data_IF_074123507479
#
_entry.id   IF_074123507479
#
_cell.length_a   1.000
_cell.length_b   1.000
_cell.length_c   1.000
_cell.angle_alpha   90.00
_cell.angle_beta   90.00
_cell.angle_gamma   90.00
#
_symmetry.space_group_name_H-M   'P 1'
#
loop_
_entity.id
_entity.type
_entity.pdbx_description
1 polymer ?
#
# COMPACT_ATOMS: atom_id res chain seq x y z
N UNK A 1 19.68 16.73 18.97
CA UNK A 1 19.34 17.30 17.78
C UNK A 1 19.81 16.16 16.49
N UNK A 2 21.26 16.38 16.49
CA UNK A 2 21.35 15.69 15.11
C UNK A 2 20.73 13.65 14.56
N UNK A 3 20.52 13.33 15.44
CA UNK A 3 20.00 11.67 15.94
C UNK A 3 18.82 11.80 15.10
N UNK A 4 17.71 12.81 16.21
CA UNK A 4 16.62 13.40 15.69
C UNK A 4 16.34 14.16 14.10
N UNK A 5 17.06 14.82 13.85
CA UNK A 5 16.82 15.28 12.50
C UNK A 5 16.99 14.13 11.30
N UNK A 6 18.17 13.20 11.86
CA UNK A 6 18.58 12.05 10.91
C UNK A 6 17.40 11.14 11.05
N UNK A 7 16.65 10.97 12.04
CA UNK A 7 15.76 10.02 11.84
C UNK A 7 14.41 10.15 11.44
N UNK A 8 14.41 11.94 11.36
CA UNK A 8 13.07 12.39 10.36
C UNK A 8 13.44 12.12 8.97
N UNK A 9 14.14 12.26 8.48
CA UNK A 9 14.66 12.48 7.28
C UNK A 9 14.92 10.73 6.53
N UNK A 10 14.66 10.25 7.40
CA UNK A 10 14.63 8.56 6.71
C UNK A 10 13.10 8.31 7.14
N UNK A 11 12.03 8.97 8.31
CA UNK A 11 10.27 8.79 8.43
C UNK A 11 9.89 9.18 6.99
N UNK A 12 10.55 10.50 6.57
CA UNK A 12 9.54 11.50 5.73
C UNK A 12 10.59 11.28 4.14
N UNK A 13 11.40 10.45 3.99
CA UNK A 13 12.44 9.92 2.49
C UNK A 13 10.96 10.46 1.30
N UNK A 14 9.93 9.50 1.56
CA UNK A 14 8.84 9.32 0.43
C UNK A 14 8.35 10.36 -0.25
N UNK A 15 8.75 11.69 0.13
CA UNK A 15 8.77 12.86 -0.17
C UNK A 15 9.89 13.09 -1.37
N UNK A 16 10.55 12.61 -1.61
CA UNK A 16 11.71 13.02 -2.11
C UNK A 16 11.72 11.40 -2.94
N UNK A 17 10.93 10.68 -3.26
CA UNK A 17 11.28 9.62 -4.39
C UNK A 17 9.61 9.81 -5.38
N UNK A 18 9.81 9.15 -6.28
CA UNK A 18 8.87 8.95 -7.67
C UNK A 18 8.28 8.02 -7.75
N UNK A 19 7.14 7.64 -6.94
CA UNK A 19 6.78 6.21 -6.98
C UNK A 19 6.40 5.48 -8.78
N UNK A 20 6.30 6.53 -9.29
CA UNK A 20 5.89 6.54 -10.50
C UNK A 20 7.11 5.84 -11.97
N UNK A 21 8.02 6.29 -11.34
CA UNK A 21 9.48 5.58 -11.93
C UNK A 21 9.84 4.34 -11.44
N UNK A 22 9.46 4.37 -10.15
CA UNK A 22 9.71 2.58 -9.52
C UNK A 22 9.17 1.61 -10.32
N UNK A 23 8.10 1.95 -11.16
CA UNK A 23 7.00 1.42 -11.86
C UNK A 23 7.92 1.20 -13.48
N UNK A 24 8.04 2.39 -13.96
CA UNK A 24 8.79 2.04 -15.12
C UNK A 24 9.03 0.82 -15.81
N UNK A 25 9.94 0.22 -15.05
CA UNK A 25 10.84 -1.16 -15.40
C UNK A 25 9.84 -2.09 -15.10
N UNK A 26 8.89 -2.93 -16.12
CA UNK A 26 8.28 -4.06 -15.96
C UNK A 26 8.53 -5.09 -17.07
N UNK A 27 7.96 -6.51 -17.26
CA UNK A 27 8.12 -6.91 -18.30
C UNK A 27 6.45 -7.32 -18.93
N UNK A 28 7.07 -7.60 -20.73
CA UNK A 28 6.14 -8.04 -21.65
C UNK A 28 5.49 -9.04 -21.22
N UNK A 29 6.55 -10.13 -21.67
CA UNK A 29 6.63 -11.79 -21.23
C UNK A 29 6.40 -12.24 -20.61
N UNK A 30 4.93 -12.86 -19.78
CA UNK A 30 4.30 -13.37 -18.92
C UNK A 30 3.63 -14.76 -19.41
N UNK A 31 3.55 -15.47 -20.48
CA UNK A 31 3.33 -16.05 -21.12
C UNK A 31 1.89 -16.75 -20.90
N UNK A 32 0.88 -15.30 -20.57
CA UNK A 32 -0.37 -15.13 -21.19
C UNK A 32 -1.23 -15.47 -19.57
N UNK A 33 -0.54 -15.12 -18.55
CA UNK A 33 -0.73 -14.91 -17.20
C UNK A 33 -2.19 -14.22 -17.08
N UNK A 34 -3.39 -14.45 -16.77
CA UNK A 34 -4.23 -13.35 -17.03
C UNK A 34 -5.12 -12.96 -15.52
N UNK A 35 -4.52 -13.50 -14.44
CA UNK A 35 -5.23 -13.67 -13.13
C UNK A 35 -4.64 -12.81 -12.41
N UNK A 36 -5.20 -12.80 -11.07
CA UNK A 36 -4.41 -11.86 -10.30
C UNK A 36 -3.26 -12.48 -9.32
N UNK A 37 -2.04 -11.30 -9.19
CA UNK A 37 -0.51 -11.05 -8.53
C UNK A 37 -1.33 -10.74 -7.13
N UNK A 38 -1.19 -11.11 -6.28
CA UNK A 38 -0.98 -11.00 -4.72
C UNK A 38 0.18 -10.83 -4.15
N UNK A 39 0.69 -9.65 -3.26
CA UNK A 39 1.69 -9.86 -2.57
C UNK A 39 1.26 -9.19 -1.69
N UNK A 40 1.71 -10.48 -0.50
CA UNK A 40 0.77 -10.13 1.22
C UNK A 40 1.68 -9.75 1.99
N UNK A 41 1.87 -9.22 3.34
CA UNK A 41 2.34 -9.05 4.41
C UNK A 41 3.18 -7.98 4.08
N UNK A 42 3.14 -6.53 3.48
CA UNK A 42 4.44 -5.92 2.97
C UNK A 42 4.23 -5.40 4.53
N UNK A 43 5.40 -5.08 4.99
CA UNK A 43 5.16 -3.96 5.96
C UNK A 43 4.65 -2.20 6.07
N UNK A 44 4.11 -1.99 6.85
CA UNK A 44 3.67 0.00 7.16
C UNK A 44 4.50 0.53 7.83
N UNK A 45 5.16 1.23 7.82
CA UNK A 45 5.50 1.85 8.83
C UNK A 45 5.16 3.48 8.37
N UNK A 46 4.28 4.30 8.81
CA UNK A 46 4.01 5.94 8.16
C UNK A 46 3.79 6.49 9.77
N UNK A 47 3.36 7.54 9.63
CA UNK A 47 3.11 8.67 10.59
C UNK A 47 1.73 9.18 10.04
N UNK A 48 1.17 9.48 11.11
CA UNK A 48 -0.37 10.28 10.90
C UNK A 48 -0.35 11.86 11.04
N UNK A 49 -0.47 12.04 9.63
CA UNK A 49 -0.56 13.62 9.56
C UNK A 49 -1.35 14.67 10.46
N UNK A 50 -1.98 13.90 11.80
CA UNK A 50 -2.58 15.33 12.70
C UNK A 50 -2.15 14.94 13.58
N UNK A 51 -1.02 14.03 13.97
CA UNK A 51 -0.43 14.07 15.26
C UNK A 51 0.84 13.55 15.33
N UNK A 52 1.48 13.67 13.99
CA UNK A 52 2.76 12.89 13.53
C UNK A 52 3.74 11.61 14.21
N UNK A 53 2.56 10.87 14.78
CA UNK A 53 2.47 9.75 15.50
C UNK A 53 3.01 8.65 14.47
N UNK A 54 3.23 7.41 14.91
CA UNK A 54 3.42 6.10 13.89
C UNK A 54 2.08 5.64 13.75
N UNK A 55 2.20 4.75 12.34
CA UNK A 55 1.07 4.07 12.23
C UNK A 55 1.71 2.72 11.70
N UNK A 56 1.56 1.77 12.46
CA UNK A 56 2.25 0.45 12.17
C UNK A 56 1.24 -1.16 11.66
N UNK A 57 1.67 -1.35 10.53
CA UNK A 57 0.97 -2.65 10.18
C UNK A 57 1.22 -3.48 9.08
N UNK A 58 0.32 -3.52 8.18
CA UNK A 58 0.49 -4.55 6.63
C UNK A 58 -0.04 -3.93 6.02
N UNK A 59 0.44 -4.13 4.33
CA UNK A 59 -0.42 -3.94 3.35
C UNK A 59 -0.05 -5.40 2.54
N UNK A 60 -1.59 -5.71 1.94
CA UNK A 60 -1.93 -6.51 0.55
C UNK A 60 -1.93 -5.78 -0.08
N UNK A 61 -1.50 -6.04 -1.37
CA UNK A 61 -1.72 -5.63 -2.94
C UNK A 61 -1.85 -6.62 -3.60
N UNK A 62 -2.89 -6.41 -4.82
CA UNK A 62 -2.91 -7.18 -5.74
C UNK A 62 -3.36 -6.22 -6.93
N UNK A 63 -2.79 -7.23 -7.99
CA UNK A 63 -3.68 -6.31 -9.55
C UNK A 63 -3.62 -7.75 -10.43
N UNK A 64 -4.40 -7.61 -11.43
CA UNK A 64 -4.49 -8.25 -12.87
C UNK A 64 -4.02 -7.86 -14.00
N UNK A 65 -2.63 -8.25 -14.73
CA UNK A 65 -2.00 -7.35 -15.49
C UNK A 65 -2.72 -7.37 -16.61
N UNK A 66 -2.66 -6.60 -17.75
CA UNK A 66 -3.57 -6.38 -18.75
C UNK A 66 -2.47 -6.47 -20.13
N UNK A 67 -0.85 -6.47 -20.56
CA UNK A 67 0.69 -6.59 -21.44
C UNK A 67 1.66 -6.51 -20.40
N UNK A 68 1.47 -6.72 -19.34
CA UNK A 68 2.88 -6.14 -18.64
C UNK A 68 2.70 -6.67 -17.02
N UNK A 69 3.76 -7.23 -16.69
CA UNK A 69 3.65 -7.82 -15.28
C UNK A 69 5.21 -6.71 -14.54
N UNK A 70 4.78 -6.33 -13.38
CA UNK A 70 5.81 -5.52 -12.84
C UNK A 70 6.66 -6.32 -11.53
N UNK A 71 8.21 -6.49 -11.70
CA UNK A 71 8.66 -6.94 -10.35
C UNK A 71 8.33 -7.13 -9.18
N UNK A 72 8.12 -8.25 -8.00
CA UNK A 72 7.59 -8.12 -7.03
C UNK A 72 7.88 -7.12 -6.36
N UNK A 73 9.32 -7.15 -5.97
CA UNK A 73 10.18 -5.94 -5.29
C UNK A 73 9.27 -4.47 -5.54
N UNK A 74 9.04 -4.40 -6.50
CA UNK A 74 8.16 -2.51 -6.49
C UNK A 74 7.19 -2.46 -6.45
N UNK A 75 5.96 -3.61 -5.89
CA UNK A 75 4.99 -3.28 -5.34
C UNK A 75 5.26 -2.71 -4.15
N UNK A 76 6.15 -3.81 -2.95
CA UNK A 76 6.32 -2.83 -1.83
C UNK A 76 7.37 -1.84 -1.74
N UNK A 77 8.11 -1.32 -2.72
CA UNK A 77 8.75 -0.17 -2.53
C UNK A 77 7.54 1.09 -2.86
N UNK A 78 7.00 0.98 -3.69
CA UNK A 78 5.23 1.44 -3.93
C UNK A 78 4.85 1.96 -2.55
N UNK A 79 3.88 1.00 -1.91
CA UNK A 79 4.19 0.85 -0.68
C UNK A 79 4.84 1.61 0.45
N UNK A 80 6.17 1.53 0.74
CA UNK A 80 6.97 1.84 1.00
C UNK A 80 7.31 3.72 1.22
N UNK A 81 7.32 3.96 -0.58
CA UNK A 81 7.22 5.80 -0.38
C UNK A 81 6.18 6.33 -0.43
N UNK A 82 5.25 5.57 -0.75
CA UNK A 82 3.80 6.12 0.04
C UNK A 82 3.76 6.28 1.87
N UNK A 83 4.11 5.30 2.54
CA UNK A 83 3.84 5.23 3.78
C UNK A 83 5.10 6.11 4.66
N UNK A 84 6.48 6.37 3.84
CA UNK A 84 7.47 7.31 4.32
C UNK A 84 7.00 9.01 3.86
N UNK A 85 5.95 9.34 4.22
CA UNK A 85 4.91 10.54 4.73
C UNK A 85 4.20 10.82 5.32
N UNK A 86 3.81 11.82 5.20
CA UNK A 86 2.75 12.21 6.66
C UNK A 86 1.15 11.58 5.83
N UNK A 87 0.36 10.95 6.14
CA UNK A 87 -0.59 10.44 5.56
C UNK A 87 -2.15 10.36 6.58
N UNK A 88 -2.77 9.93 6.08
CA UNK A 88 -4.45 9.19 6.95
C UNK A 88 -4.32 7.75 5.81
N UNK A 89 -4.88 6.76 6.75
CA UNK A 89 -4.42 5.37 6.07
C UNK A 89 -5.15 5.12 5.15
N UNK A 90 -6.69 6.01 4.58
CA UNK A 90 -7.81 6.31 3.69
C UNK A 90 -6.11 6.57 2.19
N UNK A 91 -6.39 7.80 2.50
CA UNK A 91 -5.33 8.88 1.43
C UNK A 91 -4.46 7.77 1.26
N UNK A 92 -3.60 6.93 1.91
CA UNK A 92 -1.99 6.15 1.90
C UNK A 92 -2.66 4.75 1.12
N UNK A 93 -3.75 3.82 1.67
CA UNK A 93 -4.57 3.08 0.47
C UNK A 93 -4.65 3.28 -0.97
N UNK A 94 -5.57 4.53 -0.72
CA UNK A 94 -6.10 5.35 -2.20
C UNK A 94 -4.62 5.12 -3.17
N UNK A 95 -3.68 6.46 -2.46
CA UNK A 95 -2.60 6.55 -3.18
C UNK A 95 -1.66 5.20 -4.41
N UNK A 96 -1.67 4.05 -2.88
CA UNK A 96 -1.21 3.31 -3.51
C UNK A 96 -1.90 2.60 -4.76
N UNK A 97 -2.93 2.49 -4.35
CA UNK A 97 -4.19 1.75 -5.83
C UNK A 97 -4.25 2.46 -6.85
N UNK A 98 -4.16 3.52 -7.12
CA UNK A 98 -4.48 4.71 -7.86
C UNK A 98 -3.09 4.73 -8.85
N UNK A 99 -1.69 4.87 -8.02
CA UNK A 99 -0.47 4.49 -8.75
C UNK A 99 0.16 3.09 -9.49
N UNK A 100 -0.67 2.16 -8.90
CA UNK A 100 -0.67 1.24 -9.82
C UNK A 100 -1.13 1.17 -10.60
N UNK A 101 -2.81 1.22 -10.83
CA UNK A 101 -3.98 0.98 -12.07
C UNK A 101 -3.24 2.20 -13.06
N UNK A 102 -2.79 3.70 -12.61
CA UNK A 102 -2.04 4.16 -14.02
C UNK A 102 -0.90 3.55 -14.20
N UNK A 103 0.32 3.28 -13.57
CA UNK A 103 1.58 3.10 -14.15
C UNK A 103 1.99 1.48 -14.55
N UNK A 104 0.89 0.63 -14.17
CA UNK A 104 0.69 -0.59 -14.86
C UNK A 104 -0.39 -0.66 -16.15
N UNK A 105 -1.02 0.25 -16.05
CA UNK A 105 -2.19 0.26 -16.93
C UNK A 105 -3.25 -1.24 -17.01
N UNK A 106 -3.39 -1.72 -15.43
CA UNK A 106 -3.84 -2.86 -15.03
C UNK A 106 -5.36 -2.62 -15.51
N UNK A 107 -5.81 -4.11 -15.62
CA UNK A 107 -7.09 -4.23 -15.70
C UNK A 107 -7.59 -4.24 -13.95
N UNK A 108 -7.43 -4.01 -13.17
CA UNK A 108 -7.58 -3.87 -11.42
C UNK A 108 -6.87 -4.16 -10.53
N UNK A 109 -6.96 -3.38 -9.64
CA UNK A 109 -5.65 -2.98 -8.44
C UNK A 109 -7.05 -3.48 -7.22
N UNK A 110 -6.18 -3.86 -6.53
CA UNK A 110 -6.78 -4.39 -4.81
C UNK A 110 -5.71 -3.84 -3.81
N UNK A 111 -6.01 -2.99 -2.63
CA UNK A 111 -5.03 -2.87 -1.73
C UNK A 111 -5.76 -2.83 -0.42
N UNK A 112 -5.00 -3.42 0.33
CA UNK A 112 -5.65 -3.55 2.06
C UNK A 112 -4.53 -3.39 2.50
N UNK A 113 -4.77 -2.35 3.96
CA UNK A 113 -4.22 -2.00 4.82
C UNK A 113 -4.80 -1.97 5.75
N UNK A 114 -3.96 -2.95 7.30
CA UNK A 114 -4.27 -3.55 8.37
C UNK A 114 -3.55 -2.14 9.01
N UNK A 115 -3.67 -1.94 10.34
CA UNK A 115 -2.83 -0.90 11.23
C UNK A 115 -3.41 -0.49 12.19
N UNK A 116 -1.94 -0.31 13.87
CA UNK A 116 -2.62 0.25 14.55
C UNK A 116 -1.73 1.69 14.61
N UNK A 117 -2.71 2.51 14.98
CA UNK A 117 -2.45 4.11 15.19
C UNK A 117 -1.85 4.15 16.48
N UNK A 118 -0.47 4.51 16.51
CA UNK A 118 -0.41 5.33 17.83
C UNK A 118 -0.89 6.09 18.58
N UNK A 119 -1.16 7.82 17.87
CA UNK A 119 -1.98 8.59 18.49
C UNK A 119 -3.48 7.69 18.75
N UNK A 120 -4.05 6.76 18.88
CA UNK A 120 -5.32 6.13 19.68
C UNK A 120 -4.54 5.18 20.88
N UNK A 121 -4.04 4.40 20.31
CA UNK A 121 -2.79 3.38 21.29
C UNK A 121 -2.01 4.33 22.71
N UNK A 122 -1.28 5.42 22.51
CA UNK A 122 -0.73 5.51 23.72
C UNK A 122 -1.00 6.88 23.72
N UNK A 123 -2.01 7.71 23.31
CA UNK A 123 -2.54 9.12 24.35
C UNK A 123 -4.37 8.75 23.89
N UNK A 124 -4.76 10.10 23.60
CA UNK A 124 -6.53 9.98 23.56
C UNK A 124 -7.11 9.01 24.33
N UNK A 125 -8.08 8.26 23.49
CA UNK A 125 -8.83 7.04 23.67
C UNK A 125 -8.11 5.57 24.33
N UNK A 126 -6.83 6.10 24.26
CA UNK A 126 -6.09 4.98 24.31
C UNK A 126 -6.66 2.81 24.56
N UNK A 127 -6.93 2.81 23.24
CA UNK A 127 -7.02 1.67 23.01
C UNK A 127 -6.35 0.57 21.96
N UNK A 128 -5.32 0.21 22.85
CA UNK A 128 -3.97 -0.80 22.22
C UNK A 128 -4.41 -1.90 21.54
N UNK A 129 -5.59 -2.36 21.68
CA UNK A 129 -5.62 -3.35 20.58
C UNK A 129 -6.43 -2.87 19.46
N UNK A 130 -7.52 -1.64 19.39
CA UNK A 130 -7.64 -1.59 18.11
C UNK A 130 -6.81 -1.08 16.96
N UNK A 131 -6.99 -2.06 15.70
CA UNK A 131 -6.88 -1.93 14.34
C UNK A 131 -7.77 -1.05 13.29
N UNK A 132 -7.02 -0.47 12.35
CA UNK A 132 -7.88 -0.16 11.06
C UNK A 132 -7.99 -0.58 10.38
N UNK A 133 -8.43 -1.26 9.49
CA UNK A 133 -8.92 -1.66 8.31
C UNK A 133 -9.14 -1.13 7.50
N UNK A 134 -8.51 -0.54 6.00
CA UNK A 134 -9.21 0.40 5.36
C UNK A 134 -8.56 -0.56 3.35
N UNK A 135 -9.35 -0.87 2.73
CA UNK A 135 -9.52 -1.29 1.42
C UNK A 135 -9.80 -0.42 0.44
N UNK A 136 -9.36 -0.55 -0.72
CA UNK A 136 -9.11 0.43 -2.21
C UNK A 136 -9.10 -0.57 -3.54
N UNK A 137 -10.56 -0.71 -3.97
CA UNK A 137 -10.73 -1.36 -5.05
C UNK A 137 -10.74 -0.71 -6.72
N UNK A 138 -10.46 -1.12 -7.39
CA UNK A 138 -10.19 -0.34 -8.66
C UNK A 138 -10.50 -1.55 -10.23
N UNK A 139 -11.06 -1.04 -11.07
CA UNK A 139 -11.23 -1.54 -12.31
C UNK A 139 -12.27 -3.58 -12.02
N UNK A 140 -11.62 -4.46 -12.49
CA UNK A 140 -12.15 -5.66 -12.00
C UNK A 140 -12.92 -6.08 -10.61
N UNK A 141 -11.37 -5.68 -9.92
CA UNK A 141 -11.70 -5.89 -8.45
C UNK A 141 -12.96 -4.77 -7.75
N UNK A 142 -13.52 -3.53 -8.43
CA UNK A 142 -14.36 -2.71 -8.40
C UNK A 142 -16.08 -3.03 -9.09
N UNK A 143 -15.64 -3.88 -10.14
CA UNK A 143 -16.74 -3.78 -10.81
C UNK A 143 -17.25 -5.27 -10.98
N UNK A 144 -16.50 -6.54 -10.29
CA UNK A 144 -17.00 -7.76 -10.09
C UNK A 144 -16.42 -8.54 -8.76
N UNK A 145 -17.43 -8.77 -7.66
CA UNK A 145 -17.04 -9.05 -6.54
C UNK A 145 -16.79 -10.08 -5.82
N UNK A 146 -16.95 -10.92 -7.61
CA UNK A 146 -15.53 -12.54 -7.44
C UNK A 146 -14.61 -11.98 -7.15
N UNK A 147 -13.76 -11.14 -8.02
CA UNK A 147 -12.30 -10.96 -7.68
C UNK A 147 -12.34 -10.34 -6.23
N UNK A 148 -12.62 -9.37 -5.90
CA UNK A 148 -12.92 -8.90 -4.18
C UNK A 148 -12.86 -10.11 -3.25
N UNK A 149 -13.87 -10.80 -3.79
CA UNK A 149 -14.14 -12.01 -2.78
C UNK A 149 -13.20 -13.42 -2.40
N UNK A 150 -12.34 -13.45 -4.38
CA UNK A 150 -11.00 -14.32 -3.88
C UNK A 150 -10.21 -13.37 -3.33
N UNK A 151 -9.47 -12.66 -3.52
CA UNK A 151 -8.64 -11.29 -2.63
C UNK A 151 -8.58 -11.64 -1.24
N UNK A 152 -9.96 -11.73 -0.79
CA UNK A 152 -10.09 -11.15 0.38
C UNK A 152 -9.78 -12.27 1.15
N UNK A 153 -10.34 -13.71 0.26
CA UNK A 153 -10.01 -15.06 0.63
C UNK A 153 -8.50 -15.37 1.22
N UNK A 154 -7.83 -14.70 -0.03
CA UNK A 154 -6.47 -15.01 0.00
C UNK A 154 -5.55 -14.43 0.91
N UNK A 155 -5.98 -13.18 1.46
CA UNK A 155 -5.22 -12.33 2.61
C UNK A 155 -5.54 -12.41 4.11
N UNK A 156 -6.87 -12.91 3.79
CA UNK A 156 -7.27 -13.52 5.34
C UNK A 156 -6.87 -14.71 6.06
N UNK A 157 -5.94 -15.49 5.27
CA UNK A 157 -5.23 -16.74 5.43
C UNK A 157 -3.29 -16.20 5.91
#
# INVERSE_FOLDING_TARGET
PKRVIKAFKEYFKGYHEDPKKILEKTFGDFEGYDDMAIQKNISVQSHCEHHMAPIIGIAHVAYIPRDRVVGLSKLARVVEVFSKRLQTQERLTMQIARTLMESLDAKGVAVSIDSTHQCMTMRGIKKEQATTVTNYYLGQFKEDLSYQNRYLRFISK
#
